data_IF_161248455420
#
_entry.id   IF_161248455420
#
_cell.length_a   1.000
_cell.length_b   1.000
_cell.length_c   1.000
_cell.angle_alpha   90.00
_cell.angle_beta   90.00
_cell.angle_gamma   90.00
#
_symmetry.space_group_name_H-M   'P 1'
#
loop_
_entity.id
_entity.type
_entity.pdbx_description
1 polymer ?
#
# COMPACT_ATOMS: atom_id res chain seq x y z
N UNK A 1 38.39 -71.66 20.47
CA UNK A 1 39.36 -71.79 20.72
C UNK A 1 39.66 -69.85 19.67
N UNK A 2 40.70 -69.75 19.92
CA UNK A 2 41.17 -68.12 20.02
C UNK A 2 41.92 -67.04 18.62
N UNK A 3 41.46 -66.15 18.52
CA UNK A 3 42.24 -65.57 17.79
C UNK A 3 41.99 -64.93 16.38
N UNK A 4 42.28 -63.84 15.91
CA UNK A 4 42.59 -62.48 16.38
C UNK A 4 42.36 -61.78 15.07
N UNK A 5 42.05 -60.47 15.36
CA UNK A 5 41.99 -59.47 13.56
C UNK A 5 43.48 -59.05 13.77
N UNK A 6 44.19 -58.54 12.64
CA UNK A 6 44.31 -57.29 12.24
C UNK A 6 43.60 -56.72 10.95
N UNK A 7 43.33 -54.82 11.32
CA UNK A 7 43.74 -53.69 11.05
C UNK A 7 44.92 -53.90 9.77
N UNK A 8 44.83 -52.87 8.78
CA UNK A 8 44.29 -51.50 8.79
C UNK A 8 44.60 -50.90 7.68
N UNK A 9 44.37 -49.74 6.99
CA UNK A 9 44.85 -48.89 6.07
C UNK A 9 44.98 -48.10 4.93
N UNK A 10 44.44 -47.96 4.01
CA UNK A 10 44.79 -46.38 3.47
C UNK A 10 45.71 -47.09 1.50
N UNK A 11 45.31 -46.46 0.93
CA UNK A 11 45.30 -44.94 0.07
C UNK A 11 44.50 -44.52 -0.94
N UNK A 12 44.53 -43.48 -1.01
CA UNK A 12 43.53 -42.89 -2.32
C UNK A 12 45.09 -42.14 -2.93
N UNK A 13 44.62 -42.17 -4.45
CA UNK A 13 45.59 -41.70 -5.27
C UNK A 13 44.16 -41.58 -6.70
N UNK A 14 44.45 -39.71 -7.15
CA UNK A 14 43.35 -38.94 -7.68
C UNK A 14 44.10 -38.68 -9.26
N UNK A 15 42.69 -38.88 -10.27
CA UNK A 15 42.83 -38.25 -11.46
C UNK A 15 43.24 -38.82 -12.68
N UNK A 16 42.91 -38.47 -13.93
CA UNK A 16 41.83 -37.76 -14.33
C UNK A 16 41.26 -38.54 -15.91
N UNK A 17 40.11 -37.37 -16.39
CA UNK A 17 39.35 -36.86 -17.29
C UNK A 17 39.82 -38.28 -18.66
N UNK A 18 38.38 -38.72 -19.69
CA UNK A 18 38.38 -38.47 -20.76
C UNK A 18 36.78 -38.00 -21.16
N UNK A 19 36.65 -37.25 -22.25
CA UNK A 19 35.23 -36.21 -22.64
C UNK A 19 34.65 -37.79 -23.80
N UNK A 20 33.66 -36.89 -23.68
CA UNK A 20 32.26 -37.68 -25.36
C UNK A 20 31.34 -37.06 -25.01
N UNK A 21 31.23 -36.05 -26.10
CA UNK A 21 30.02 -34.90 -26.69
C UNK A 21 28.83 -36.69 -27.32
N UNK A 22 27.96 -36.04 -27.36
CA UNK A 22 26.83 -35.93 -28.38
C UNK A 22 25.35 -36.05 -28.22
N UNK A 23 24.95 -34.74 -29.16
CA UNK A 23 23.55 -34.42 -28.56
C UNK A 23 22.49 -35.40 -29.11
N UNK A 24 21.22 -34.67 -28.91
CA UNK A 24 20.04 -34.76 -29.17
C UNK A 24 18.74 -35.40 -27.63
N UNK A 25 17.71 -35.20 -27.26
CA UNK A 25 16.97 -34.20 -27.77
C UNK A 25 15.93 -33.79 -26.71
N UNK A 26 14.89 -33.07 -26.82
CA UNK A 26 13.56 -32.84 -26.27
C UNK A 26 13.56 -32.58 -24.91
N UNK A 27 12.69 -31.65 -24.36
CA UNK A 27 11.56 -31.52 -23.40
C UNK A 27 11.55 -31.54 -22.33
N UNK A 28 11.89 -30.45 -21.78
CA UNK A 28 12.02 -29.71 -20.32
C UNK A 28 11.79 -28.25 -20.19
N UNK A 29 10.98 -27.74 -20.45
CA UNK A 29 10.69 -26.08 -20.08
C UNK A 29 10.92 -26.13 -18.91
N UNK A 30 11.77 -26.14 -17.98
CA UNK A 30 12.45 -25.12 -17.14
C UNK A 30 11.92 -23.22 -16.90
N UNK A 31 10.92 -22.98 -16.88
CA UNK A 31 10.76 -21.71 -16.51
C UNK A 31 11.63 -21.40 -15.70
N UNK A 32 12.79 -20.22 -16.58
CA UNK A 32 13.49 -19.76 -16.03
C UNK A 32 12.41 -17.99 -15.27
N UNK A 33 12.40 -18.42 -14.02
CA UNK A 33 11.67 -17.03 -13.56
C UNK A 33 12.72 -16.20 -12.76
N UNK A 34 12.67 -15.05 -14.27
CA UNK A 34 13.47 -13.88 -13.58
C UNK A 34 13.70 -13.45 -12.20
N UNK A 35 14.39 -13.39 -11.83
CA UNK A 35 14.55 -12.93 -10.17
C UNK A 35 14.08 -11.57 -9.77
N UNK A 36 12.92 -11.90 -9.48
CA UNK A 36 12.01 -10.65 -8.86
C UNK A 36 11.68 -10.65 -7.44
N UNK A 37 13.19 -11.24 -6.56
CA UNK A 37 12.74 -11.24 -5.20
C UNK A 37 14.69 -11.01 -4.74
N UNK A 38 14.74 -9.65 -5.42
CA UNK A 38 15.64 -8.89 -4.52
C UNK A 38 14.87 -8.46 -3.20
N UNK A 39 15.43 -8.68 -2.19
CA UNK A 39 14.74 -8.49 -0.72
C UNK A 39 13.81 -7.14 -1.30
N UNK A 40 12.69 -7.41 -0.81
CA UNK A 40 11.40 -6.73 -0.15
C UNK A 40 12.33 -5.93 1.19
N UNK A 41 13.09 -5.03 1.37
CA UNK A 41 13.01 -3.97 2.38
C UNK A 41 11.85 -3.37 2.54
N UNK A 42 11.18 -4.21 3.17
CA UNK A 42 9.40 -3.79 4.10
C UNK A 42 10.26 -2.42 4.50
N UNK A 43 9.35 -1.05 3.82
CA UNK A 43 9.35 0.12 4.68
C UNK A 43 8.83 -0.04 5.93
N UNK A 44 9.56 -0.34 6.90
CA UNK A 44 8.84 -0.25 8.64
C UNK A 44 7.86 1.14 8.71
N UNK A 45 7.61 1.43 7.70
CA UNK A 45 6.56 3.02 7.61
C UNK A 45 5.14 2.99 7.07
N UNK A 46 5.25 1.61 5.83
CA UNK A 46 4.01 1.18 5.72
C UNK A 46 2.88 0.59 7.08
N UNK A 47 1.51 0.58 6.46
CA UNK A 47 1.00 0.13 7.56
C UNK A 47 1.18 -1.67 6.51
N UNK A 48 1.07 -2.26 7.40
CA UNK A 48 1.47 -4.14 6.45
C UNK A 48 0.04 -4.38 6.65
N UNK A 49 -0.02 -5.19 5.35
CA UNK A 49 -1.14 -6.05 4.78
C UNK A 49 -1.75 -6.94 6.04
N UNK A 50 -1.90 -6.42 7.56
CA UNK A 50 -2.45 -7.32 8.26
C UNK A 50 -4.04 -7.49 7.84
N UNK A 51 -4.24 -9.17 7.59
CA UNK A 51 -5.18 -9.50 7.61
C UNK A 51 -5.92 -8.88 8.53
N UNK A 52 -7.53 -8.98 7.72
CA UNK A 52 -8.78 -8.38 8.43
C UNK A 52 -9.13 -8.28 10.09
N UNK A 53 -8.72 -6.43 10.19
CA UNK A 53 -8.75 -5.77 11.94
C UNK A 53 -9.66 -6.84 12.88
N UNK A 54 -8.76 -7.53 13.25
CA UNK A 54 -9.34 -8.44 14.53
C UNK A 54 -9.55 -7.47 15.72
N UNK A 55 -9.17 -5.86 16.26
CA UNK A 55 -9.05 -5.55 16.50
C UNK A 55 -11.00 -4.89 17.10
N UNK A 56 -11.28 -4.52 16.24
CA UNK A 56 -12.98 -4.13 16.21
C UNK A 56 -13.84 -5.55 16.99
N UNK A 57 -12.78 -7.02 17.40
CA UNK A 57 -13.28 -7.49 17.83
C UNK A 57 -13.37 -7.44 19.83
N UNK A 58 -12.05 -6.48 19.64
CA UNK A 58 -11.66 -6.28 21.37
C UNK A 58 -12.20 -5.50 21.92
N UNK A 59 -12.66 -4.42 21.25
CA UNK A 59 -13.88 -2.76 21.83
C UNK A 59 -14.80 -3.67 22.51
N UNK A 60 -15.09 -5.23 22.61
CA UNK A 60 -16.63 -5.32 22.94
C UNK A 60 -16.32 -5.83 24.20
N UNK A 61 -15.47 -5.97 25.43
CA UNK A 61 -14.94 -6.25 26.52
C UNK A 61 -15.61 -5.75 27.40
N UNK A 62 -16.38 -4.20 27.49
CA UNK A 62 -16.96 -3.71 28.77
C UNK A 62 -18.35 -3.90 28.70
N UNK A 63 -19.18 -4.41 28.21
CA UNK A 63 -20.10 -5.07 28.28
C UNK A 63 -21.08 -6.38 28.64
N UNK A 64 -19.91 -7.35 29.04
CA UNK A 64 -20.22 -8.45 29.15
C UNK A 64 -19.67 -9.30 30.50
N UNK A 65 -19.85 -8.42 31.81
CA UNK A 65 -19.51 -9.17 33.16
C UNK A 65 -20.95 -8.94 33.97
N UNK A 66 -22.06 -9.05 33.11
CA UNK A 66 -23.32 -9.59 33.72
C UNK A 66 -23.99 -10.29 33.47
N UNK A 67 -23.51 -11.33 32.64
CA UNK A 67 -24.20 -12.42 32.96
C UNK A 67 -23.73 -13.72 32.30
N UNK A 68 -23.10 -13.82 34.21
CA UNK A 68 -22.40 -15.37 34.36
C UNK A 68 -23.65 -15.70 35.60
N UNK A 69 -24.31 -16.91 35.12
CA UNK A 69 -24.78 -17.86 35.79
C UNK A 69 -25.83 -19.21 35.27
N UNK A 70 -24.96 -20.29 34.74
CA UNK A 70 -25.53 -21.54 34.94
C UNK A 70 -25.80 -21.91 33.71
N UNK A 71 -25.53 -23.51 33.74
CA UNK A 71 -25.79 -24.35 33.10
C UNK A 71 -25.66 -25.07 31.82
N UNK A 72 -24.35 -25.87 31.74
CA UNK A 72 -24.08 -26.60 30.47
C UNK A 72 -25.43 -27.74 30.50
N UNK A 73 -25.97 -27.72 29.38
CA UNK A 73 -26.74 -28.60 28.52
C UNK A 73 -25.81 -29.38 27.43
N UNK A 74 -25.46 -30.53 27.54
CA UNK A 74 -25.04 -30.88 25.66
C UNK A 74 -26.26 -31.33 25.38
N UNK A 75 -26.70 -30.46 24.00
CA UNK A 75 -27.12 -31.13 22.87
C UNK A 75 -26.23 -31.52 21.52
N UNK A 76 -26.96 -32.21 21.01
CA UNK A 76 -25.89 -33.06 19.93
C UNK A 76 -26.59 -32.44 18.10
N UNK A 77 -25.64 -32.37 17.23
CA UNK A 77 -26.24 -31.54 16.38
C UNK A 77 -27.16 -32.49 15.47
N UNK A 78 -28.34 -32.02 15.27
CA UNK A 78 -29.54 -32.42 14.04
C UNK A 78 -29.05 -31.49 12.76
N UNK A 79 -29.54 -32.46 11.90
CA UNK A 79 -29.18 -32.62 10.57
C UNK A 79 -29.18 -31.44 10.04
N UNK A 80 -28.72 -31.56 8.72
CA UNK A 80 -28.59 -30.23 7.75
C UNK A 80 -29.96 -30.44 6.87
N UNK A 81 -30.67 -29.37 7.00
CA UNK A 81 -31.53 -28.85 5.47
C UNK A 81 -31.17 -27.70 4.85
N UNK A 82 -31.28 -27.31 3.78
CA UNK A 82 -31.42 -25.80 3.08
C UNK A 82 -32.11 -25.55 3.59
N UNK A 83 -32.23 -23.63 3.06
CA UNK A 83 -32.71 -22.67 3.51
C UNK A 83 -34.51 -22.76 3.05
N UNK A 84 -35.11 -22.78 3.50
CA UNK A 84 -36.80 -22.68 3.07
C UNK A 84 -37.03 -21.47 2.93
N UNK A 85 -37.66 -20.97 1.68
CA UNK A 85 -38.06 -19.76 1.37
C UNK A 85 -39.56 -19.59 1.99
N UNK A 86 -39.70 -19.09 3.20
CA UNK A 86 -41.22 -18.02 4.09
C UNK A 86 -40.50 -16.77 4.73
N UNK A 87 -40.82 -15.39 4.34
CA UNK A 87 -40.81 -14.24 4.98
C UNK A 87 -40.67 -14.37 6.34
N UNK A 88 -41.71 -14.86 6.98
CA UNK A 88 -42.23 -15.31 8.66
C UNK A 88 -40.94 -16.15 9.55
N UNK A 89 -40.33 -16.11 9.16
CA UNK A 89 -38.85 -16.93 9.83
C UNK A 89 -37.68 -16.35 10.26
N UNK A 90 -37.77 -14.61 9.44
CA UNK A 90 -36.91 -13.47 9.49
C UNK A 90 -37.07 -13.12 10.74
N UNK A 91 -38.18 -12.58 11.10
CA UNK A 91 -38.92 -11.48 11.82
C UNK A 91 -38.78 -12.44 13.48
N UNK A 92 -38.75 -13.56 13.46
CA UNK A 92 -38.92 -14.59 14.72
C UNK A 92 -37.39 -14.93 15.10
N UNK A 93 -36.80 -14.64 14.56
CA UNK A 93 -35.44 -14.74 15.09
C UNK A 93 -34.85 -13.97 16.41
N UNK A 94 -34.75 -14.87 17.15
CA UNK A 94 -34.20 -14.27 18.55
C UNK A 94 -32.51 -14.00 18.62
N UNK A 95 -32.50 -12.75 17.88
CA UNK A 95 -30.62 -12.36 17.32
C UNK A 95 -30.12 -12.20 18.48
N UNK A 96 -30.80 -12.03 20.15
CA UNK A 96 -30.13 -11.97 21.56
C UNK A 96 -29.13 -13.16 21.50
N UNK A 97 -29.78 -14.30 21.32
CA UNK A 97 -29.07 -15.92 21.48
C UNK A 97 -28.18 -16.11 20.69
N UNK A 98 -28.59 -15.72 19.71
CA UNK A 98 -27.92 -15.82 17.63
C UNK A 98 -25.82 -14.73 18.19
N UNK A 99 -26.64 -13.66 19.09
CA UNK A 99 -25.11 -13.20 19.26
C UNK A 99 -24.39 -13.82 20.54
N UNK A 100 -25.19 -13.94 21.32
CA UNK A 100 -24.55 -14.65 22.58
C UNK A 100 -23.53 -15.85 22.11
N UNK A 101 -24.31 -16.84 20.71
CA UNK A 101 -23.38 -18.02 20.62
C UNK A 101 -22.00 -17.77 19.66
N UNK A 102 -22.19 -16.64 19.10
CA UNK A 102 -20.85 -16.13 17.99
C UNK A 102 -19.93 -15.65 19.02
N UNK A 103 -20.52 -14.41 20.38
CA UNK A 103 -19.48 -14.05 20.77
C UNK A 103 -18.97 -15.31 21.81
N UNK A 104 -19.53 -15.83 21.87
CA UNK A 104 -18.83 -17.27 23.12
C UNK A 104 -17.34 -17.77 21.97
N UNK A 105 -18.23 -18.00 20.92
CA UNK A 105 -16.91 -18.78 20.15
C UNK A 105 -15.96 -17.56 19.69
N UNK A 106 -16.27 -16.44 19.46
CA UNK A 106 -15.01 -15.63 19.18
C UNK A 106 -14.27 -15.05 20.34
N UNK A 107 -14.66 -15.01 21.65
CA UNK A 107 -14.12 -15.46 22.95
C UNK A 107 -13.04 -16.49 23.04
N UNK A 108 -13.27 -17.83 22.79
CA UNK A 108 -13.01 -18.63 22.99
C UNK A 108 -11.38 -18.51 21.94
N UNK A 109 -11.52 -18.05 20.63
CA UNK A 109 -10.70 -17.85 19.87
C UNK A 109 -9.62 -17.20 20.34
N UNK A 110 -10.21 -15.57 20.45
CA UNK A 110 -9.51 -14.66 21.41
C UNK A 110 -8.67 -15.22 22.54
N UNK A 111 -9.05 -15.88 23.96
CA UNK A 111 -8.06 -16.53 24.32
C UNK A 111 -7.18 -17.51 24.16
N UNK A 112 -7.86 -18.32 22.94
CA UNK A 112 -6.71 -19.59 22.25
C UNK A 112 -5.58 -18.97 21.39
N UNK A 113 -5.84 -17.96 20.67
CA UNK A 113 -4.64 -17.16 20.45
C UNK A 113 -4.06 -15.96 21.44
N UNK A 114 -3.86 -15.68 22.63
CA UNK A 114 -3.27 -15.11 23.61
C UNK A 114 -2.57 -16.27 24.16
N UNK A 115 -3.03 -17.29 24.41
CA UNK A 115 -2.17 -18.57 24.20
C UNK A 115 -1.39 -19.35 24.18
N UNK A 116 -1.43 -18.92 22.71
CA UNK A 116 -0.39 -19.43 21.44
C UNK A 116 -0.91 -20.95 21.15
N UNK A 117 -1.79 -21.37 21.42
CA UNK A 117 -2.75 -22.61 20.94
C UNK A 117 -3.15 -22.61 19.72
N UNK A 118 -2.37 -22.52 18.16
CA UNK A 118 -2.52 -22.62 16.95
C UNK A 118 -3.86 -23.31 16.78
N UNK A 119 -3.61 -24.90 17.20
CA UNK A 119 -4.39 -26.15 16.76
C UNK A 119 -5.96 -25.78 18.16
N UNK A 120 -5.84 -25.14 18.34
CA UNK A 120 -7.58 -24.82 19.39
C UNK A 120 -7.75 -23.55 18.34
N UNK A 121 -7.32 -22.37 17.93
CA UNK A 121 -7.49 -21.44 16.84
C UNK A 121 -7.97 -21.92 15.80
N UNK A 122 -7.82 -23.11 14.82
CA UNK A 122 -7.73 -23.80 13.71
C UNK A 122 -9.03 -24.53 13.89
N UNK A 123 -9.29 -25.26 15.35
CA UNK A 123 -10.89 -25.82 15.48
C UNK A 123 -11.87 -24.87 15.84
N UNK A 124 -11.77 -23.87 16.31
CA UNK A 124 -12.64 -22.81 16.58
C UNK A 124 -13.03 -21.97 15.24
N UNK A 125 -11.98 -21.65 14.66
CA UNK A 125 -12.50 -21.28 12.97
C UNK A 125 -13.32 -22.07 12.36
N UNK A 126 -13.10 -23.38 12.37
CA UNK A 126 -13.78 -24.42 11.73
C UNK A 126 -15.17 -24.11 11.92
N UNK A 127 -15.36 -24.25 13.38
CA UNK A 127 -16.58 -24.29 14.28
C UNK A 127 -17.53 -23.06 13.50
N UNK A 128 -16.58 -21.86 13.65
CA UNK A 128 -17.04 -20.65 13.73
C UNK A 128 -17.99 -20.79 11.94
N UNK A 129 -16.89 -20.46 11.08
CA UNK A 129 -17.20 -20.75 9.72
C UNK A 129 -18.54 -21.93 9.53
N UNK A 130 -19.04 -22.65 10.23
CA UNK A 130 -20.42 -23.97 9.76
C UNK A 130 -21.07 -23.58 10.70
N UNK A 131 -21.26 -23.03 11.86
CA UNK A 131 -22.05 -22.34 12.47
C UNK A 131 -23.35 -21.81 11.98
N UNK A 132 -24.76 -22.13 12.06
CA UNK A 132 -25.80 -21.60 11.45
C UNK A 132 -25.79 -20.31 12.48
N UNK A 133 -25.46 -19.70 13.50
CA UNK A 133 -26.04 -18.58 14.07
C UNK A 133 -25.03 -17.39 13.29
N UNK A 134 -23.31 -18.05 13.28
CA UNK A 134 -22.78 -17.15 12.67
C UNK A 134 -22.94 -16.58 11.02
N UNK A 135 -23.48 -17.34 10.33
CA UNK A 135 -23.84 -17.15 8.73
C UNK A 135 -25.45 -16.31 9.04
N UNK A 136 -25.84 -16.61 9.91
CA UNK A 136 -27.11 -15.33 9.91
C UNK A 136 -27.30 -14.07 10.73
N UNK A 137 -25.81 -14.08 11.54
CA UNK A 137 -25.50 -12.90 12.00
C UNK A 137 -24.84 -12.25 10.68
N UNK A 138 -23.58 -12.62 9.87
CA UNK A 138 -23.06 -12.01 8.60
C UNK A 138 -24.20 -11.56 7.75
N UNK A 139 -25.51 -12.55 7.42
CA UNK A 139 -26.77 -12.30 6.74
C UNK A 139 -27.07 -11.25 7.18
N UNK A 140 -27.51 -11.39 8.33
CA UNK A 140 -28.13 -9.87 8.93
C UNK A 140 -27.22 -8.88 8.74
N UNK A 141 -25.71 -8.90 9.02
CA UNK A 141 -25.13 -7.51 9.17
C UNK A 141 -25.00 -6.72 7.21
N UNK A 142 -24.89 -7.40 6.52
CA UNK A 142 -25.38 -6.90 5.19
C UNK A 142 -26.60 -6.60 4.76
N UNK A 143 -27.91 -7.20 5.15
CA UNK A 143 -29.30 -6.83 4.83
C UNK A 143 -29.85 -5.75 5.37
N UNK A 144 -28.99 -5.14 6.88
CA UNK A 144 -29.62 -4.14 8.16
C UNK A 144 -28.29 -3.54 7.05
N UNK A 145 -27.99 -3.08 6.87
CA UNK A 145 -26.52 -2.46 6.60
C UNK A 145 -27.45 -0.79 5.76
N UNK A 146 -27.50 -0.28 6.41
CA UNK A 146 -27.72 0.88 5.46
C UNK A 146 -26.95 2.02 4.67
N UNK A 147 -25.93 1.27 3.96
CA UNK A 147 -24.59 1.40 3.20
C UNK A 147 -23.81 2.25 4.12
N UNK A 148 -23.65 2.15 5.30
CA UNK A 148 -22.18 2.27 5.82
C UNK A 148 -21.69 1.77 6.82
N UNK A 149 -20.21 1.46 6.27
CA UNK A 149 -19.02 0.44 6.89
C UNK A 149 -18.19 1.23 6.95
N UNK A 150 -16.82 0.33 7.61
CA UNK A 150 -15.47 0.50 7.73
C UNK A 150 -14.87 -0.64 6.67
N UNK A 151 -13.96 -0.09 5.87
CA UNK A 151 -13.56 -0.90 4.65
C UNK A 151 -11.81 -0.32 4.58
N UNK A 152 -11.00 -1.50 5.37
CA UNK A 152 -8.68 -1.05 4.84
C UNK A 152 -8.91 0.15 5.45
N UNK A 153 -9.65 1.07 6.57
CA UNK A 153 -9.43 2.15 7.40
C UNK A 153 -10.16 3.00 6.65
N UNK A 154 -10.85 3.00 5.54
CA UNK A 154 -12.11 3.86 5.09
C UNK A 154 -13.50 3.80 5.59
N UNK A 155 -13.87 4.85 5.96
CA UNK A 155 -15.67 5.01 6.13
C UNK A 155 -16.21 5.00 4.84
N UNK A 156 -16.78 3.79 4.46
CA UNK A 156 -17.87 4.17 2.79
C UNK A 156 -19.11 4.22 3.95
N UNK A 157 -20.07 5.28 3.22
CA UNK A 157 -20.88 5.84 3.39
C UNK A 157 -21.78 6.65 1.67
N UNK A 158 -22.82 6.74 1.89
CA UNK A 158 -23.91 7.17 0.97
C UNK A 158 -24.73 8.69 1.46
N UNK A 159 -24.04 9.83 0.64
CA UNK A 159 -24.90 10.83 1.38
C UNK A 159 -25.50 11.69 0.39
N UNK A 160 -26.93 12.12 0.81
CA UNK A 160 -28.14 12.47 -0.04
C UNK A 160 -27.75 11.91 -1.61
N UNK A 161 -27.81 10.86 -1.89
CA UNK A 161 -27.17 9.89 -3.08
C UNK A 161 -25.89 9.81 -3.67
N UNK A 162 -24.69 10.35 -2.70
CA UNK A 162 -23.61 10.69 -3.02
C UNK A 162 -22.42 9.48 -2.42
N UNK A 163 -21.76 8.79 -3.29
CA UNK A 163 -21.06 7.27 -1.76
C UNK A 163 -19.42 8.76 -1.85
N UNK A 164 -19.03 8.88 -0.89
CA UNK A 164 -18.16 9.08 0.04
C UNK A 164 -17.24 8.14 0.91
N UNK A 165 -15.94 8.11 0.33
CA UNK A 165 -14.84 7.54 1.38
C UNK A 165 -14.27 8.46 1.84
N UNK A 166 -14.06 8.57 3.22
CA UNK A 166 -13.73 9.43 4.09
C UNK A 166 -12.56 8.15 5.16
N UNK A 167 -11.70 8.96 5.92
CA UNK A 167 -10.63 7.97 6.61
C UNK A 167 -11.55 7.22 8.01
N UNK A 168 -11.53 6.16 8.43
CA UNK A 168 -12.40 5.77 8.95
C UNK A 168 -12.35 6.49 10.78
N UNK A 169 -13.10 6.36 11.69
CA UNK A 169 -12.73 7.13 13.19
C UNK A 169 -11.60 6.30 13.94
N UNK A 170 -11.63 4.81 13.55
CA UNK A 170 -10.28 3.91 13.97
C UNK A 170 -9.04 4.04 13.22
N UNK A 171 -8.79 4.57 11.84
CA UNK A 171 -8.18 4.78 11.35
C UNK A 171 -7.56 6.29 11.98
N UNK A 172 -8.17 7.04 12.01
CA UNK A 172 -7.83 8.37 12.67
C UNK A 172 -7.34 8.62 14.16
N UNK A 173 -7.95 8.01 15.17
CA UNK A 173 -7.77 7.74 16.30
C UNK A 173 -6.03 6.56 16.24
N UNK A 174 -5.75 5.90 15.56
CA UNK A 174 -4.38 5.22 15.49
C UNK A 174 -3.51 5.96 15.07
N UNK A 175 -3.64 6.68 13.94
CA UNK A 175 -2.45 7.71 13.67
C UNK A 175 -2.29 8.66 14.71
N UNK A 176 -3.12 9.52 15.48
CA UNK A 176 -3.27 10.05 16.33
C UNK A 176 -2.61 9.71 17.57
N UNK A 177 -3.07 8.31 18.12
CA UNK A 177 -2.40 7.61 19.07
C UNK A 177 -0.13 6.97 18.96
N UNK A 178 -0.44 6.55 17.22
CA UNK A 178 1.25 6.31 17.01
C UNK A 178 1.82 7.97 17.51
N UNK A 179 1.63 8.90 16.34
CA UNK A 179 2.41 10.60 16.66
C UNK A 179 2.51 10.60 18.14
N UNK A 180 1.23 10.47 19.18
CA UNK A 180 1.56 10.86 20.25
C UNK A 180 2.23 10.05 21.37
N UNK A 181 2.24 8.69 21.08
CA UNK A 181 3.20 8.22 21.60
C UNK A 181 4.41 8.16 21.44
N UNK A 182 4.96 8.06 19.91
CA UNK A 182 6.36 8.74 19.35
C UNK A 182 6.64 9.98 20.03
N UNK A 183 5.91 11.49 20.61
CA UNK A 183 6.31 12.31 21.08
C UNK A 183 6.17 11.85 22.34
N UNK A 184 4.94 11.24 23.22
CA UNK A 184 5.81 10.84 24.66
C UNK A 184 6.99 9.85 25.15
N UNK A 185 7.25 9.12 23.35
CA UNK A 185 8.40 8.27 24.41
C UNK A 185 9.96 9.35 24.12
N UNK A 186 10.05 10.00 23.43
CA UNK A 186 10.90 10.92 22.77
C UNK A 186 11.17 12.77 23.56
N UNK A 187 11.08 12.34 24.75
CA UNK A 187 11.08 13.49 25.39
C UNK A 187 11.81 14.88 25.97
N UNK A 188 13.03 14.05 25.05
CA UNK A 188 14.40 14.70 25.47
C UNK A 188 15.08 15.26 24.28
N UNK A 189 14.96 14.31 23.21
CA UNK A 189 15.35 13.93 21.47
C UNK A 189 15.26 16.18 21.25
N UNK A 190 16.88 15.77 20.31
CA UNK A 190 16.80 17.17 19.43
C UNK A 190 15.59 16.98 18.88
N UNK A 191 15.28 18.64 18.07
CA UNK A 191 13.75 18.86 17.47
C UNK A 191 14.18 18.39 15.89
N UNK A 192 15.03 18.22 15.82
CA UNK A 192 15.18 17.60 13.90
C UNK A 192 14.83 16.11 14.52
N UNK A 193 15.71 15.35 15.54
CA UNK A 193 15.72 13.97 15.83
C UNK A 193 13.63 13.72 15.44
N UNK A 194 13.03 14.84 16.33
CA UNK A 194 11.61 14.36 16.36
C UNK A 194 11.27 14.50 15.18
N UNK A 195 11.31 15.39 14.69
CA UNK A 195 11.02 15.83 13.40
C UNK A 195 11.11 14.39 12.10
N UNK A 196 12.43 14.13 12.19
CA UNK A 196 12.82 12.83 11.23
C UNK A 196 12.02 11.72 11.30
N UNK A 197 11.61 11.46 12.31
CA UNK A 197 10.78 10.79 13.57
C UNK A 197 9.03 10.39 13.04
N UNK A 198 8.73 11.49 13.03
CA UNK A 198 7.22 11.65 12.85
C UNK A 198 6.63 12.36 11.52
N UNK A 199 7.96 12.66 10.28
CA UNK A 199 7.85 13.16 9.01
C UNK A 199 7.18 11.85 8.61
N UNK A 200 7.80 10.57 8.01
CA UNK A 200 7.90 9.36 7.49
C UNK A 200 6.35 9.12 7.76
N UNK A 201 6.21 8.97 9.00
CA UNK A 201 4.39 8.54 10.05
C UNK A 201 3.59 9.50 9.12
N UNK A 202 3.49 10.66 9.30
CA UNK A 202 2.80 11.55 9.03
C UNK A 202 2.37 11.80 7.63
N UNK A 203 3.81 11.65 6.58
CA UNK A 203 3.50 11.53 4.93
C UNK A 203 3.14 10.09 4.39
N UNK A 204 3.49 9.12 5.11
CA UNK A 204 3.12 7.89 5.02
C UNK A 204 1.37 8.17 5.27
N UNK A 205 1.02 8.06 6.20
CA UNK A 205 -0.89 7.70 5.89
C UNK A 205 -1.43 8.76 5.31
N UNK A 206 -0.74 9.93 5.27
CA UNK A 206 -1.24 11.54 4.24
C UNK A 206 -1.60 11.05 2.74
N UNK A 207 -0.32 9.99 2.38
CA UNK A 207 -0.67 9.51 0.73
C UNK A 207 -0.86 8.29 0.88
N UNK A 208 -1.37 7.68 1.62
CA UNK A 208 -2.45 6.50 2.06
C UNK A 208 -4.20 7.12 1.41
N UNK A 209 -4.36 8.15 2.46
CA UNK A 209 -5.60 8.79 2.12
C UNK A 209 -6.01 9.53 1.60
N UNK A 210 -4.86 10.05 0.40
CA UNK A 210 -4.88 11.81 -0.40
C UNK A 210 -5.69 11.10 -1.27
N UNK A 211 -6.65 9.58 -1.66
CA UNK A 211 -7.54 9.68 -3.00
C UNK A 211 -8.86 9.11 -2.07
N UNK A 212 -8.82 9.45 -1.38
CA UNK A 212 -10.48 9.80 -0.48
C UNK A 212 -10.57 11.40 -0.11
N UNK A 213 -12.26 11.51 0.17
CA UNK A 213 -12.41 12.46 1.08
C UNK A 213 -11.78 13.06 2.45
N UNK A 214 -10.41 13.58 2.62
CA UNK A 214 -9.51 13.09 3.34
C UNK A 214 -9.56 14.98 4.00
N UNK A 215 -9.26 15.42 3.35
CA UNK A 215 -8.81 17.06 3.24
C UNK A 215 -9.20 17.62 4.82
N UNK A 216 -10.06 17.48 5.49
CA UNK A 216 -10.52 18.41 6.58
C UNK A 216 -10.27 17.56 7.95
N UNK A 217 -10.01 15.93 7.24
CA UNK A 217 -9.25 14.75 8.23
C UNK A 217 -7.74 15.70 8.37
N UNK A 218 -7.17 15.78 7.46
CA UNK A 218 -5.70 16.10 7.58
C UNK A 218 -5.27 17.34 8.02
N UNK A 219 -6.79 18.36 8.57
CA UNK A 219 -6.25 19.58 8.76
C UNK A 219 -6.76 19.11 10.31
N UNK A 220 -7.76 18.86 10.43
CA UNK A 220 -7.78 17.70 12.10
C UNK A 220 -6.71 17.00 12.49
N UNK A 221 -6.02 16.53 11.71
CA UNK A 221 -4.84 16.13 12.14
C UNK A 221 -3.32 16.46 12.46
N UNK A 222 -3.03 17.92 11.31
CA UNK A 222 -2.25 18.87 12.08
C UNK A 222 -2.53 19.77 13.18
N UNK A 223 -3.62 19.75 13.22
CA UNK A 223 -4.18 20.71 14.70
C UNK A 223 -3.45 19.44 15.50
N UNK A 224 -4.16 18.60 15.99
CA UNK A 224 -3.71 17.64 17.23
C UNK A 224 -2.29 17.32 16.85
N UNK A 225 -1.70 17.23 16.35
CA UNK A 225 0.05 17.30 16.15
C UNK A 225 0.33 18.60 16.70
N UNK A 226 0.26 19.69 15.95
CA UNK A 226 0.91 21.22 16.92
C UNK A 226 0.25 21.21 17.90
N UNK A 227 -0.18 20.77 18.47
CA UNK A 227 -0.92 20.81 20.01
C UNK A 227 0.01 19.88 20.83
N UNK A 228 0.16 18.54 19.78
CA UNK A 228 1.47 17.70 20.69
C UNK A 228 2.88 18.09 21.01
N UNK A 229 3.35 18.83 19.42
CA UNK A 229 4.50 19.61 19.70
C UNK A 229 4.94 20.88 20.28
N UNK A 230 3.32 21.52 21.20
CA UNK A 230 3.59 22.78 21.05
C UNK A 230 3.76 22.29 22.86
N UNK A 231 2.91 20.91 23.36
CA UNK A 231 3.16 20.43 24.90
C UNK A 231 4.23 20.05 25.07
N UNK A 232 4.79 19.42 24.25
CA UNK A 232 6.29 18.88 24.46
C UNK A 232 7.34 20.05 24.41
N UNK A 233 7.16 20.94 23.57
CA UNK A 233 7.99 22.42 23.55
C UNK A 233 8.10 22.89 25.10
N UNK A 234 6.71 23.18 25.68
CA UNK A 234 6.07 24.03 26.75
C UNK A 234 6.94 23.06 28.12
N UNK A 235 6.77 22.02 28.05
CA UNK A 235 7.58 21.04 29.15
C UNK A 235 9.08 21.17 29.41
N UNK A 236 9.69 21.45 28.23
CA UNK A 236 11.13 21.20 28.03
C UNK A 236 11.31 22.80 28.47
N UNK A 237 11.07 23.67 28.80
CA UNK A 237 11.36 25.14 28.99
C UNK A 237 9.92 25.66 30.14
N UNK A 238 9.93 25.09 31.39
CA UNK A 238 9.05 25.23 32.21
C UNK A 238 9.62 27.11 32.96
N UNK A 239 10.70 27.43 32.76
CA UNK A 239 10.92 28.89 32.85
C UNK A 239 11.11 30.02 31.78
N UNK A 240 10.86 29.33 30.52
CA UNK A 240 10.72 30.54 29.39
C UNK A 240 9.58 30.87 29.28
N UNK A 241 9.08 32.12 28.70
CA UNK A 241 7.87 32.57 28.14
C UNK A 241 7.53 31.87 27.03
N UNK A 242 6.16 31.98 26.59
CA UNK A 242 5.20 31.40 25.82
C UNK A 242 5.58 32.00 24.64
N UNK A 243 6.62 33.68 24.48
CA UNK A 243 6.91 34.16 23.22
C UNK A 243 8.15 33.51 22.98
N UNK A 244 9.21 33.42 23.84
CA UNK A 244 10.60 32.50 23.60
C UNK A 244 10.07 31.50 23.17
N UNK A 245 9.57 30.27 23.35
CA UNK A 245 9.03 28.91 23.12
C UNK A 245 8.59 29.19 21.35
N UNK A 246 7.85 30.35 21.47
CA UNK A 246 6.95 30.29 20.21
C UNK A 246 8.39 30.65 19.09
N UNK A 247 9.05 31.65 19.40
CA UNK A 247 10.39 31.74 18.74
C UNK A 247 11.64 31.16 18.44
N UNK A 248 11.83 30.20 19.19
CA UNK A 248 12.45 28.78 19.34
C UNK A 248 12.31 27.83 18.38
N UNK A 249 10.41 27.47 18.32
CA UNK A 249 10.52 26.43 17.87
C UNK A 249 9.48 26.42 16.90
N UNK A 250 8.69 27.56 16.43
CA UNK A 250 7.87 27.55 15.38
C UNK A 250 7.56 29.02 15.24
N UNK A 251 8.05 28.60 13.44
CA UNK A 251 8.49 30.02 12.64
C UNK A 251 7.55 29.52 11.80
N UNK A 252 8.21 31.36 11.23
CA UNK A 252 7.58 31.36 9.64
C UNK A 252 8.30 30.97 8.38
N UNK A 253 7.61 29.92 8.14
CA UNK A 253 7.92 29.37 6.64
C UNK A 253 6.92 29.45 5.25
N UNK A 254 7.58 30.35 4.19
CA UNK A 254 6.67 30.83 3.32
C UNK A 254 5.40 31.73 3.75
N UNK A 255 4.21 31.52 3.82
CA UNK A 255 3.15 31.86 3.91
C UNK A 255 2.69 31.60 4.75
N UNK A 256 3.31 30.29 5.64
CA UNK A 256 2.79 29.70 6.58
C UNK A 256 3.41 30.38 8.08
N UNK A 257 2.76 30.83 9.33
CA UNK A 257 3.11 31.19 10.49
C UNK A 257 3.40 29.65 11.39
N UNK A 258 3.72 29.58 12.80
CA UNK A 258 3.04 28.53 13.60
C UNK A 258 3.90 27.62 12.88
N UNK A 259 5.33 27.21 12.00
CA UNK A 259 5.66 25.64 11.60
C UNK A 259 6.74 25.40 12.72
N UNK A 260 6.65 23.89 13.31
CA UNK A 260 7.44 23.47 13.96
C UNK A 260 8.94 22.69 13.28
N UNK A 261 9.72 24.15 13.66
CA UNK A 261 11.57 23.42 12.62
C UNK A 261 12.31 23.89 13.62
N UNK A 262 13.32 23.02 13.41
CA UNK A 262 14.60 23.37 13.71
C UNK A 262 15.30 24.99 13.24
N UNK A 263 16.02 26.13 14.34
CA UNK A 263 16.28 27.37 14.05
C UNK A 263 17.29 26.75 12.91
N UNK A 264 18.22 26.34 13.04
CA UNK A 264 19.79 25.91 12.30
C UNK A 264 19.32 24.99 10.90
N UNK A 265 18.26 24.39 11.06
CA UNK A 265 18.49 23.26 9.52
C UNK A 265 16.78 23.51 8.66
N UNK A 266 16.98 23.17 7.93
CA UNK A 266 15.91 22.79 6.94
C UNK A 266 14.54 21.74 7.20
N UNK A 267 15.14 21.49 8.02
CA UNK A 267 14.22 20.24 8.31
C UNK A 267 12.63 21.00 9.41
N UNK A 268 11.43 20.92 8.42
CA UNK A 268 10.73 21.67 8.94
C UNK A 268 9.46 20.26 9.38
N UNK A 269 8.50 20.41 10.37
CA UNK A 269 7.34 19.37 10.56
C UNK A 269 6.27 19.42 9.17
N UNK A 270 6.29 18.27 8.53
CA UNK A 270 5.55 17.93 7.56
C UNK A 270 3.98 18.08 7.81
N UNK A 271 3.30 19.28 7.30
CA UNK A 271 1.89 19.36 7.06
C UNK A 271 1.00 18.49 6.42
N UNK A 272 0.12 17.42 6.79
CA UNK A 272 -0.44 16.81 5.65
C UNK A 272 -1.50 17.46 5.19
N UNK A 273 -1.83 18.70 5.66
CA UNK A 273 -2.92 19.71 4.44
C UNK A 273 -1.73 20.05 3.26
N UNK A 274 -0.97 20.03 3.27
CA UNK A 274 -0.46 20.29 2.20
C UNK A 274 0.08 19.10 1.14
N UNK A 275 -0.74 18.02 1.44
CA UNK A 275 -1.26 16.71 0.04
C UNK A 275 -2.21 17.06 -0.55
N UNK A 276 -1.62 17.30 -1.90
CA UNK A 276 -3.52 17.69 -2.71
C UNK A 276 -4.11 16.08 -2.82
N UNK A 277 -4.94 16.06 -2.65
CA UNK A 277 -6.38 14.97 -2.63
C UNK A 277 -6.34 14.70 -4.68
N UNK A 278 -5.66 13.51 -4.58
CA UNK A 278 -5.99 13.10 -6.23
C UNK A 278 -6.52 11.72 -6.39
N UNK A 279 -8.01 12.09 -6.87
CA UNK A 279 -9.10 11.23 -7.41
C UNK A 279 -8.38 9.93 -8.31
N UNK A 280 -8.67 8.78 -8.24
CA UNK A 280 -8.54 7.51 -8.95
C UNK A 280 -9.52 7.88 -10.26
N UNK A 281 -8.87 7.88 -11.60
CA UNK A 281 -9.53 8.51 -12.71
C UNK A 281 -9.88 6.90 -12.74
N UNK A 282 -11.40 6.69 -13.26
CA UNK A 282 -12.04 5.33 -13.20
C UNK A 282 -12.05 5.14 -14.90
N UNK A 283 -11.49 4.19 -15.41
CA UNK A 283 -11.66 3.42 -16.47
C UNK A 283 -12.81 3.42 -17.20
N UNK A 284 -13.33 3.52 -18.23
CA UNK A 284 -14.77 3.26 -18.87
C UNK A 284 -14.98 1.63 -18.79
N UNK A 285 -16.43 1.20 -18.20
CA UNK A 285 -16.40 0.07 -18.27
C UNK A 285 -16.70 -0.74 -19.52
N UNK A 286 -16.81 -0.36 -20.64
CA UNK A 286 -16.93 -0.22 -22.00
C UNK A 286 -15.87 -0.81 -22.38
N UNK A 287 -14.59 0.17 -21.75
CA UNK A 287 -13.07 0.66 -22.77
C UNK A 287 -12.24 -1.34 -22.75
N UNK A 288 -12.53 -1.45 -23.79
CA UNK A 288 -11.31 -2.71 -24.32
C UNK A 288 -10.05 -2.20 -24.61
N UNK A 289 -8.91 -2.47 -23.75
CA UNK A 289 -7.81 -1.99 -24.07
C UNK A 289 -7.13 -2.63 -25.86
N UNK A 290 -7.89 -3.67 -26.35
CA UNK A 290 -7.06 -4.23 -27.68
C UNK A 290 -8.12 -3.49 -28.32
N UNK A 291 -9.48 -3.24 -28.92
CA UNK A 291 -9.97 -2.79 -29.70
C UNK A 291 -9.73 -1.38 -30.22
N UNK A 292 -9.32 -1.01 -31.42
CA UNK A 292 -8.37 0.24 -31.51
C UNK A 292 -9.81 1.60 -31.55
N UNK A 293 -11.00 1.24 -31.22
CA UNK A 293 -12.00 2.27 -31.38
C UNK A 293 -11.84 2.90 -30.11
N UNK A 294 -10.85 2.21 -28.80
CA UNK A 294 -10.45 2.82 -27.68
C UNK A 294 -9.11 3.22 -27.29
N UNK A 295 -8.30 3.30 -29.06
CA UNK A 295 -7.14 3.94 -28.64
C UNK A 295 -6.69 4.97 -28.21
N UNK A 296 -7.59 5.84 -28.54
CA UNK A 296 -7.26 7.56 -28.32
C UNK A 296 -7.97 7.68 -26.90
N UNK A 297 -8.80 7.08 -26.46
CA UNK A 297 -9.46 7.19 -24.80
C UNK A 297 -7.91 6.51 -24.36
N UNK A 298 -7.23 5.38 -24.51
CA UNK A 298 -6.41 4.90 -23.43
C UNK A 298 -5.46 5.84 -23.64
N UNK A 299 -4.69 6.35 -24.89
CA UNK A 299 -3.35 7.50 -24.60
C UNK A 299 -4.12 8.95 -24.01
N UNK A 300 -5.53 9.19 -24.69
CA UNK A 300 -5.47 10.36 -23.68
C UNK A 300 -5.23 9.97 -22.34
N UNK A 301 -5.87 9.19 -21.50
CA UNK A 301 -5.88 8.16 -20.33
C UNK A 301 -4.64 8.31 -19.82
N UNK A 302 -3.55 7.92 -20.15
CA UNK A 302 -1.84 7.61 -19.75
C UNK A 302 -1.48 8.56 -19.62
N UNK A 303 -1.36 9.62 -20.95
CA UNK A 303 -0.64 10.85 -20.34
C UNK A 303 -1.34 11.51 -19.72
N UNK A 304 -2.58 11.80 -19.35
CA UNK A 304 -3.27 12.29 -18.30
C UNK A 304 -2.55 11.67 -17.13
N UNK A 305 -2.51 10.64 -16.85
CA UNK A 305 -1.70 9.58 -15.86
C UNK A 305 -0.63 10.58 -15.38
N UNK A 306 0.49 10.40 -16.20
CA UNK A 306 1.80 10.34 -16.21
C UNK A 306 1.80 12.09 -16.19
N UNK A 307 1.13 13.11 -16.58
CA UNK A 307 1.03 14.75 -16.42
C UNK A 307 0.74 14.68 -15.03
N UNK A 308 0.19 13.52 -14.23
CA UNK A 308 0.08 13.61 -12.31
C UNK A 308 1.35 13.16 -11.90
N UNK A 309 2.55 13.09 -12.48
CA UNK A 309 3.64 12.25 -11.47
C UNK A 309 4.81 12.83 -13.13
N UNK A 310 4.88 14.07 -13.28
CA UNK A 310 6.12 14.26 -14.06
C UNK A 310 7.00 14.98 -13.42
N UNK A 311 8.06 13.75 -13.02
CA UNK A 311 9.78 13.61 -12.24
C UNK A 311 11.00 14.06 -12.95
N UNK A 312 10.63 14.13 -14.36
CA UNK A 312 12.07 13.44 -15.09
C UNK A 312 11.54 14.49 -16.59
N UNK A 313 12.88 14.78 -17.10
CA UNK A 313 12.93 15.05 -18.90
C UNK A 313 12.09 14.03 -19.37
N UNK A 314 12.17 12.51 -19.09
CA UNK A 314 11.42 11.55 -19.81
C UNK A 314 10.38 11.76 -19.76
N UNK A 315 9.27 11.96 -18.38
CA UNK A 315 8.10 11.94 -18.66
C UNK A 315 7.72 13.06 -19.85
N UNK A 316 8.08 14.20 -19.63
CA UNK A 316 8.14 15.57 -20.45
C UNK A 316 7.70 15.00 -22.22
N UNK A 317 9.06 14.38 -22.64
CA UNK A 317 9.47 13.54 -23.84
C UNK A 317 8.50 12.65 -24.20
N UNK A 318 7.97 11.88 -23.07
CA UNK A 318 6.71 10.66 -23.25
C UNK A 318 5.30 11.13 -24.22
N UNK A 319 4.80 12.39 -23.10
CA UNK A 319 3.47 13.09 -23.23
C UNK A 319 4.08 13.60 -24.51
N UNK A 320 4.82 14.59 -24.77
CA UNK A 320 4.91 15.29 -26.23
C UNK A 320 4.97 13.95 -27.06
N UNK A 321 5.15 12.86 -26.77
CA UNK A 321 5.01 11.92 -28.81
C UNK A 321 4.04 10.91 -28.25
N UNK A 322 3.62 11.10 -27.16
CA UNK A 322 2.34 10.96 -27.00
C UNK A 322 1.85 9.25 -26.53
N UNK A 323 3.34 9.13 -26.21
CA UNK A 323 3.61 7.66 -25.86
C UNK A 323 4.29 6.34 -27.17
N UNK A 324 4.72 7.20 -28.04
CA UNK A 324 5.20 6.66 -28.80
C UNK A 324 6.43 6.91 -29.55
N UNK A 325 7.14 5.80 -30.12
CA UNK A 325 8.09 5.94 -30.56
C UNK A 325 8.48 6.60 -32.19
N UNK A 326 9.41 6.93 -32.47
CA UNK A 326 8.94 7.79 -33.04
C UNK A 326 9.81 7.08 -34.69
N UNK A 327 10.40 6.08 -34.50
CA UNK A 327 11.22 5.07 -35.03
C UNK A 327 10.34 3.63 -35.88
N UNK A 328 9.47 3.44 -34.72
CA UNK A 328 8.89 2.47 -35.18
C UNK A 328 7.40 2.61 -35.07
N UNK A 329 7.19 3.71 -34.74
CA UNK A 329 5.64 4.05 -34.78
C UNK A 329 4.69 2.90 -33.34
N UNK A 330 5.46 2.54 -32.72
CA UNK A 330 4.79 1.61 -31.69
C UNK A 330 4.94 2.17 -30.17
N UNK A 331 4.21 1.56 -29.51
CA UNK A 331 3.93 2.58 -28.00
C UNK A 331 5.28 1.88 -26.94
N UNK A 332 6.12 3.01 -26.89
CA UNK A 332 7.21 3.15 -25.76
C UNK A 332 6.86 1.99 -24.65
N UNK A 333 6.16 1.93 -24.12
CA UNK A 333 5.77 0.84 -22.80
C UNK A 333 5.29 -0.59 -22.86
N UNK A 334 5.48 -0.60 -24.36
CA UNK A 334 4.73 -2.12 -24.41
C UNK A 334 6.01 -3.41 -24.27
N UNK A 335 6.68 -3.10 -22.96
CA UNK A 335 7.60 -4.17 -22.37
C UNK A 335 8.78 -3.85 -22.71
N UNK A 336 9.27 -3.17 -23.61
CA UNK A 336 10.74 -2.92 -23.97
C UNK A 336 11.44 -1.69 -23.54
N UNK A 337 12.53 -1.74 -23.49
CA UNK A 337 13.17 -0.58 -22.69
C UNK A 337 13.09 0.59 -23.58
N UNK A 338 13.32 1.80 -23.01
CA UNK A 338 13.68 2.91 -24.39
C UNK A 338 14.84 3.83 -23.45
N UNK A 339 15.15 4.71 -24.18
CA UNK A 339 15.99 5.70 -23.75
C UNK A 339 16.16 6.96 -24.81
N UNK A 340 16.50 7.92 -24.31
CA UNK A 340 16.67 9.70 -24.85
C UNK A 340 18.06 9.19 -25.93
N UNK A 341 17.45 9.81 -27.03
CA UNK A 341 18.43 9.82 -27.67
C UNK A 341 18.45 11.23 -28.57
N UNK A 342 19.23 11.93 -28.61
CA UNK A 342 19.84 13.05 -29.48
C UNK A 342 19.51 13.10 -30.69
N UNK A 343 18.42 14.18 -31.52
CA UNK A 343 18.61 14.88 -33.04
C UNK A 343 19.49 15.21 -33.72
N UNK A 344 20.44 16.17 -32.80
CA UNK A 344 21.49 16.52 -33.20
C UNK A 344 22.68 15.60 -32.13
N UNK A 345 23.31 14.75 -32.88
CA UNK A 345 24.54 14.15 -31.77
C UNK A 345 25.53 15.50 -30.94
N UNK A 346 25.81 15.23 -30.13
CA UNK A 346 26.95 16.03 -29.19
C UNK A 346 27.99 16.26 -29.92
N UNK A 347 28.52 15.13 -30.57
CA UNK A 347 29.64 15.48 -31.54
C UNK A 347 29.85 16.87 -32.73
N UNK A 348 28.11 16.61 -33.30
CA UNK A 348 28.13 17.95 -33.90
C UNK A 348 27.56 18.93 -33.46
N UNK A 349 27.74 19.34 -32.38
CA UNK A 349 27.51 20.63 -31.55
C UNK A 349 25.67 20.42 -31.16
N UNK A 350 25.44 19.45 -30.91
CA UNK A 350 24.08 19.10 -30.39
C UNK A 350 24.20 19.29 -29.05
N UNK A 351 23.03 20.49 -28.33
CA UNK A 351 22.85 20.39 -26.88
C UNK A 351 21.81 19.49 -26.52
N UNK A 352 22.11 19.34 -24.92
CA UNK A 352 21.57 18.43 -24.21
C UNK A 352 20.14 19.12 -23.69
N UNK A 353 19.16 19.89 -24.82
CA UNK A 353 17.72 20.08 -23.71
C UNK A 353 16.84 19.26 -24.56
N UNK A 354 15.53 19.87 -24.04
CA UNK A 354 14.15 18.77 -24.31
C UNK A 354 14.04 19.21 -26.32
N UNK A 355 14.38 20.11 -26.67
CA UNK A 355 13.81 20.21 -28.10
C UNK A 355 15.12 19.18 -29.16
N UNK A 356 15.79 18.76 -28.20
CA UNK A 356 16.87 18.24 -28.87
C UNK A 356 17.15 16.61 -28.91
N UNK A 357 16.15 16.20 -27.98
CA UNK A 357 16.05 15.00 -27.17
C UNK A 357 14.57 14.21 -27.87
N UNK A 358 14.84 13.05 -28.04
CA UNK A 358 13.62 12.10 -28.42
C UNK A 358 13.64 10.62 -27.86
N UNK A 359 12.41 10.28 -27.19
CA UNK A 359 12.35 9.04 -26.46
C UNK A 359 11.92 7.98 -27.38
N UNK A 360 12.76 6.72 -27.17
CA UNK A 360 13.05 5.84 -28.17
C UNK A 360 12.92 4.25 -28.13
N UNK A 361 12.59 3.42 -28.52
CA UNK A 361 13.04 2.27 -27.65
C UNK A 361 14.36 1.96 -27.89
N UNK A 362 15.40 1.02 -27.07
CA UNK A 362 16.86 0.96 -26.69
C UNK A 362 17.12 -0.19 -28.32
N UNK A 363 16.04 -1.09 -28.99
CA UNK A 363 16.75 -1.80 -30.17
C UNK A 363 16.42 -0.76 -31.57
N UNK A 364 15.27 0.24 -31.18
CA UNK A 364 15.71 2.00 -32.92
C UNK A 364 16.47 2.56 -31.88
N UNK A 365 17.08 3.04 -31.58
CA UNK A 365 18.03 3.43 -31.38
C UNK A 365 19.63 3.01 -31.24
N UNK A 366 19.85 1.50 -30.92
CA UNK A 366 20.61 1.00 -31.72
C UNK A 366 20.78 0.62 -33.57
N UNK A 367 19.51 0.67 -33.90
CA UNK A 367 19.81 0.65 -35.28
C UNK A 367 20.12 1.80 -36.08
N UNK A 368 19.66 3.05 -35.56
CA UNK A 368 19.63 4.19 -35.83
C UNK A 368 21.51 4.62 -35.80
N UNK A 369 22.07 4.11 -34.77
CA UNK A 369 23.59 4.41 -34.66
C UNK A 369 24.53 3.07 -35.26
N UNK A 370 23.41 1.99 -35.90
CA UNK A 370 24.72 1.29 -36.27
C UNK A 370 24.60 1.39 -38.42
N UNK A 371 23.21 2.53 -38.10
CA UNK A 371 23.31 2.94 -39.99
C UNK A 371 22.81 3.91 -39.75
N UNK A 372 23.89 4.75 -40.15
CA UNK A 372 23.77 6.41 -40.58
C UNK A 372 22.49 6.85 -41.16
N UNK A 373 22.48 6.28 -42.52
CA UNK A 373 21.91 6.64 -43.30
C UNK A 373 19.88 6.07 -43.00
N UNK A 374 20.06 5.73 -42.35
CA UNK A 374 18.79 5.62 -41.28
C UNK A 374 18.41 7.04 -40.77
N UNK A 375 19.23 7.80 -40.54
CA UNK A 375 18.87 9.34 -39.66
C UNK A 375 17.70 9.88 -40.69
N UNK A 376 17.13 9.44 -41.96
CA UNK A 376 16.53 10.07 -42.93
C UNK A 376 14.66 9.63 -42.41
N UNK A 377 14.45 8.44 -41.80
CA UNK A 377 13.59 8.60 -40.84
C UNK A 377 12.56 8.53 -39.68
N UNK A 378 13.43 9.23 -38.86
CA UNK A 378 12.82 10.01 -38.18
C UNK A 378 12.17 11.19 -38.56
N UNK A 379 11.04 11.09 -37.78
CA UNK A 379 10.00 12.28 -38.61
C UNK A 379 10.36 13.60 -38.03
N UNK A 380 10.13 14.69 -38.90
CA UNK A 380 10.80 15.32 -39.09
C UNK A 380 10.40 16.69 -37.92
N UNK A 381 11.20 16.99 -37.03
CA UNK A 381 10.65 17.29 -35.86
C UNK A 381 9.99 18.88 -35.42
N UNK A 382 9.70 19.33 -36.71
CA UNK A 382 8.83 20.54 -37.30
C UNK A 382 7.39 20.00 -37.59
N UNK A 383 6.59 19.17 -36.63
CA UNK A 383 5.27 19.11 -36.93
C UNK A 383 4.59 18.71 -36.10
N UNK A 384 5.22 19.12 -35.11
CA UNK A 384 4.67 19.26 -33.45
C UNK A 384 4.09 20.21 -32.66
N UNK A 385 4.96 21.38 -32.98
CA UNK A 385 4.83 22.68 -32.02
C UNK A 385 3.65 23.73 -32.81
N UNK A 386 2.59 22.95 -32.51
CA UNK A 386 1.46 23.86 -32.52
C UNK A 386 0.36 23.55 -31.35
#
# INVERSE_FOLDING_TARGET
>A
MEHGKPDCLRKCGNRPARAGDRQAGMGGWKKRMPSCNEADRGSKFALTRKSADFQQVLNHEKGLKRCYRERTVRRQPEAVDGIPGDGKRWNSIIWKEIFKIVNRIQARIVKAVKAGDTKKVRGLQRLLRRSKAAKLMAVRRVTSNRGKFDFLGFNIRKYKGKLLTKPSKSSIASIKEKIRETVKTNKTIKTQALIEKLNPVIRGWGNYFRHSASKRTFTSIDHAVFEMTWKWAKRRHPGKSLKWIKSKYFQQEKNRNWVFKEKRNRHSLFKMDSIPIRRHIKVKGEANPYDPKWHEYFTKSAIKLRKQSIKTRQDILWIEQKGICPACQTELDKGEEWHTHHLKPKSKGGKDNLENLILMHSVCRRQIHANPNTGCLLPDASRHLK
#
